data_IF_333302821330
#
_entry.id   IF_333302821330
#
_cell.length_a   1.000
_cell.length_b   1.000
_cell.length_c   1.000
_cell.angle_alpha   90.00
_cell.angle_beta   90.00
_cell.angle_gamma   90.00
#
_symmetry.space_group_name_H-M   'P 1'
#
loop_
_entity.id
_entity.type
_entity.pdbx_description
1 polymer ?
#
# COMPACT_ATOMS: atom_id res chain seq x y z
N UNK A 1 16.55 7.39 54.09
CA UNK A 1 15.37 7.72 53.10
C UNK A 1 13.55 7.27 53.71
N UNK A 2 13.02 8.20 53.43
CA UNK A 2 12.09 8.60 53.78
C UNK A 2 11.25 7.53 53.14
N UNK A 3 9.76 6.89 53.80
CA UNK A 3 8.80 5.92 53.29
C UNK A 3 8.34 7.15 52.13
N UNK A 4 7.88 8.11 51.91
CA UNK A 4 7.96 9.19 50.74
C UNK A 4 8.51 8.45 49.53
N UNK A 5 10.02 8.57 49.46
CA UNK A 5 10.88 8.38 48.41
C UNK A 5 11.26 7.20 47.68
N UNK A 6 9.98 5.55 48.37
CA UNK A 6 9.84 4.91 47.99
C UNK A 6 8.77 4.86 47.61
N UNK A 7 7.48 5.71 47.81
CA UNK A 7 6.59 5.86 46.68
C UNK A 7 7.00 6.46 45.58
N UNK A 8 7.35 7.36 45.67
CA UNK A 8 8.01 8.24 44.23
C UNK A 8 9.04 7.20 43.18
N UNK A 9 9.88 6.78 43.47
CA UNK A 9 10.09 5.52 42.79
C UNK A 9 9.72 4.53 42.16
N UNK A 10 8.87 3.71 43.47
CA UNK A 10 8.07 2.92 42.78
C UNK A 10 7.37 3.24 41.68
N UNK A 11 6.37 4.82 42.02
CA UNK A 11 5.77 5.09 40.84
C UNK A 11 6.65 5.65 39.45
N UNK A 12 7.35 5.65 39.41
CA UNK A 12 8.20 6.10 38.73
C UNK A 12 8.66 4.75 37.78
N UNK A 13 9.11 3.92 38.34
CA UNK A 13 9.35 2.19 37.48
C UNK A 13 8.04 1.72 37.16
N UNK A 14 6.96 2.01 37.77
CA UNK A 14 5.58 1.81 37.70
C UNK A 14 5.21 2.65 35.38
N UNK A 15 5.51 3.89 36.17
CA UNK A 15 5.24 4.35 35.11
C UNK A 15 6.27 4.29 33.82
N UNK A 16 7.48 4.18 34.15
CA UNK A 16 8.65 3.73 32.65
C UNK A 16 8.03 2.42 32.57
N UNK A 17 7.38 1.15 33.35
CA UNK A 17 7.27 -0.22 32.83
C UNK A 17 5.69 -0.35 31.90
N UNK A 18 4.86 0.90 32.19
CA UNK A 18 3.62 0.90 31.43
C UNK A 18 3.77 1.40 30.34
N UNK A 19 4.46 2.74 30.47
CA UNK A 19 5.59 3.55 28.96
C UNK A 19 6.10 2.40 28.26
N UNK A 20 6.61 1.18 28.74
CA UNK A 20 7.77 0.25 27.85
C UNK A 20 6.60 -0.54 26.98
N UNK A 21 5.69 -0.69 27.97
CA UNK A 21 5.35 -2.13 27.30
C UNK A 21 4.31 -1.26 26.44
N UNK A 22 4.19 -0.06 26.31
CA UNK A 22 3.29 0.26 25.10
C UNK A 22 3.13 0.84 24.03
N UNK A 23 4.65 0.46 24.04
CA UNK A 23 5.44 0.40 22.95
C UNK A 23 5.77 -1.34 22.32
N UNK A 24 5.41 -1.95 22.81
CA UNK A 24 5.43 -3.24 22.52
C UNK A 24 4.57 -3.63 21.41
N UNK A 25 5.57 -3.49 19.92
CA UNK A 25 4.73 -2.96 18.37
C UNK A 25 3.68 -4.71 18.21
N UNK A 26 2.67 -4.39 17.94
CA UNK A 26 1.67 -5.25 17.71
C UNK A 26 2.62 -6.31 16.78
N UNK A 27 2.87 -7.79 17.28
CA UNK A 27 3.40 -8.86 16.21
C UNK A 27 2.47 -8.76 15.11
N UNK A 28 2.26 -8.50 14.41
CA UNK A 28 0.65 -8.24 13.34
C UNK A 28 1.39 -8.81 12.08
N UNK A 29 1.16 -9.35 10.88
CA UNK A 29 1.73 -9.58 9.68
C UNK A 29 1.45 -8.51 8.86
N UNK A 30 2.28 -8.23 8.09
CA UNK A 30 2.26 -6.84 7.02
C UNK A 30 0.99 -6.60 6.45
N UNK A 31 -0.12 -7.36 6.01
CA UNK A 31 -1.48 -7.30 6.06
C UNK A 31 -1.97 -7.66 7.22
N UNK A 32 -3.12 -6.10 7.41
CA UNK A 32 -4.14 -6.36 8.52
C UNK A 32 -5.48 -5.99 8.03
N UNK A 33 -6.13 -6.74 7.92
CA UNK A 33 -7.56 -6.25 7.43
C UNK A 33 -8.36 -5.29 8.15
N UNK A 34 -8.54 -4.39 7.68
CA UNK A 34 -9.09 -2.72 8.10
C UNK A 34 -10.94 -3.05 8.57
N UNK A 35 -11.02 -2.45 9.51
CA UNK A 35 -12.52 -2.74 9.58
C UNK A 35 -13.48 -1.52 8.76
N UNK A 36 -12.73 -0.85 8.47
CA UNK A 36 -13.07 0.74 7.52
C UNK A 36 -13.14 -0.04 5.94
N UNK A 37 -13.02 -0.98 5.66
CA UNK A 37 -12.78 -1.79 4.08
C UNK A 37 -14.40 -1.84 3.62
N UNK A 38 -14.62 -0.64 2.66
CA UNK A 38 -15.80 -0.56 1.49
C UNK A 38 -15.13 -1.59 0.55
N UNK A 39 -16.45 -2.31 -0.06
CA UNK A 39 -16.71 -3.13 -1.28
C UNK A 39 -17.04 -2.35 -2.60
N UNK A 40 -16.42 -1.71 -3.19
CA UNK A 40 -16.40 -0.95 -4.27
C UNK A 40 -16.64 -1.59 -5.69
N UNK A 41 -17.25 -2.67 -5.41
CA UNK A 41 -17.61 -3.77 -6.79
C UNK A 41 -18.68 -3.04 -7.57
N UNK A 42 -18.38 -2.09 -8.70
CA UNK A 42 -19.05 -1.51 -9.84
C UNK A 42 -19.31 -2.13 -11.06
N UNK A 43 -18.61 -3.38 -11.08
CA UNK A 43 -18.63 -4.41 -12.21
C UNK A 43 -18.65 -5.75 -11.80
N UNK A 44 -19.24 -6.41 -12.51
CA UNK A 44 -18.86 -7.54 -12.60
C UNK A 44 -17.43 -8.31 -12.18
N UNK A 45 -17.61 -8.96 -10.79
CA UNK A 45 -16.14 -9.31 -10.82
C UNK A 45 -15.23 -10.39 -11.58
N UNK A 46 -13.82 -10.57 -11.25
CA UNK A 46 -13.10 -11.42 -12.18
C UNK A 46 -13.73 -12.77 -12.21
N UNK A 47 -14.14 -13.23 -11.20
CA UNK A 47 -14.44 -14.43 -11.07
C UNK A 47 -16.28 -14.94 -11.92
N UNK A 48 -17.04 -13.60 -11.62
CA UNK A 48 -18.43 -13.56 -12.38
C UNK A 48 -17.73 -13.35 -13.76
N UNK A 49 -17.31 -12.75 -14.38
CA UNK A 49 -16.32 -13.05 -16.18
C UNK A 49 -16.09 -13.95 -16.13
N UNK A 50 -14.94 -14.78 -15.41
CA UNK A 50 -14.68 -16.40 -16.08
C UNK A 50 -15.65 -16.94 -15.61
N UNK A 51 -16.76 -17.29 -15.06
CA UNK A 51 -17.89 -17.89 -15.00
C UNK A 51 -19.05 -17.84 -15.84
N UNK A 52 -18.88 -16.90 -16.88
CA UNK A 52 -19.45 -16.88 -18.02
C UNK A 52 -19.52 -17.59 -18.94
N UNK A 53 -18.13 -18.03 -19.09
CA UNK A 53 -17.65 -19.15 -20.77
C UNK A 53 -17.04 -18.59 -21.09
N UNK A 54 -16.36 -16.96 -21.27
CA UNK A 54 -15.52 -16.93 -22.23
C UNK A 54 -13.97 -16.70 -21.75
N UNK A 55 -13.59 -17.86 -21.02
CA UNK A 55 -12.26 -18.45 -20.85
C UNK A 55 -11.35 -18.85 -22.47
N UNK A 56 -12.38 -19.02 -23.50
CA UNK A 56 -11.14 -19.22 -24.71
C UNK A 56 -11.08 -18.15 -25.28
N UNK A 57 -11.76 -16.92 -25.35
CA UNK A 57 -11.47 -15.34 -25.34
C UNK A 57 -10.12 -14.70 -24.72
N UNK A 58 -9.55 -15.12 -23.64
CA UNK A 58 -8.72 -14.90 -22.65
C UNK A 58 -7.54 -15.14 -23.37
N UNK A 59 -6.26 -14.22 -23.56
CA UNK A 59 -4.95 -14.93 -24.22
C UNK A 59 -4.78 -15.67 -22.62
N UNK A 60 -3.91 -16.70 -23.15
CA UNK A 60 -3.28 -18.13 -22.60
C UNK A 60 -1.99 -17.56 -21.99
N UNK A 61 -1.80 -15.91 -22.04
CA UNK A 61 -0.90 -15.68 -21.21
C UNK A 61 -0.26 -13.80 -21.39
N UNK A 62 -0.65 -13.50 -20.29
CA UNK A 62 -0.89 -12.28 -19.49
C UNK A 62 0.73 -11.35 -18.51
N UNK A 63 1.43 -10.90 -20.04
CA UNK A 63 2.63 -10.13 -18.78
C UNK A 63 2.73 -8.37 -19.02
N UNK A 64 2.33 -8.20 -17.93
CA UNK A 64 2.24 -6.22 -18.20
C UNK A 64 3.44 -5.61 -18.29
N UNK A 65 4.67 -7.01 -18.19
CA UNK A 65 5.98 -5.48 -18.35
C UNK A 65 6.53 -6.11 -20.18
N UNK A 66 5.61 -6.90 -20.64
CA UNK A 66 5.62 -7.02 -21.98
C UNK A 66 4.61 -6.62 -22.75
N UNK A 67 4.22 -5.37 -23.41
CA UNK A 67 3.09 -5.28 -23.96
C UNK A 67 3.26 -4.61 -25.25
N UNK A 68 2.67 -4.87 -26.19
CA UNK A 68 2.64 -3.68 -26.80
C UNK A 68 1.67 -2.50 -26.60
N UNK A 69 1.91 -0.96 -27.44
CA UNK A 69 1.12 0.26 -27.08
C UNK A 69 1.23 0.86 -28.64
N UNK A 70 0.11 0.80 -29.06
CA UNK A 70 -0.08 1.75 -30.07
C UNK A 70 -0.11 3.34 -29.94
N UNK A 71 0.76 3.82 -30.34
CA UNK A 71 0.94 5.29 -30.70
C UNK A 71 1.10 5.97 -31.89
N UNK A 72 0.71 7.28 -32.04
CA UNK A 72 1.12 8.02 -33.15
C UNK A 72 2.18 7.36 -34.37
N UNK A 73 3.52 7.27 -33.58
CA UNK A 73 4.77 6.89 -34.34
C UNK A 73 5.03 5.60 -34.46
N UNK A 74 3.39 4.57 -34.63
CA UNK A 74 3.64 3.67 -34.72
C UNK A 74 3.42 2.66 -33.43
N UNK A 75 3.38 1.58 -33.59
CA UNK A 75 3.34 0.50 -32.16
C UNK A 75 4.60 0.25 -31.63
N UNK A 76 4.63 0.17 -30.24
CA UNK A 76 6.00 0.48 -29.35
C UNK A 76 5.80 -0.84 -28.26
N UNK A 77 7.19 -1.47 -27.97
CA UNK A 77 6.86 -2.51 -27.02
C UNK A 77 7.44 -1.83 -25.90
N UNK A 78 6.34 -2.09 -24.34
CA UNK A 78 6.91 -1.43 -23.44
C UNK A 78 6.46 -2.26 -22.07
N UNK A 79 7.59 -1.94 -20.83
CA UNK A 79 7.06 -1.98 -19.65
C UNK A 79 5.42 -1.19 -18.87
N UNK A 80 4.58 -1.96 -18.46
CA UNK A 80 3.66 -1.31 -17.93
C UNK A 80 3.76 -0.86 -16.23
N UNK A 81 4.49 -2.20 -15.95
CA UNK A 81 4.42 -2.70 -14.58
C UNK A 81 5.44 -1.28 -13.72
N UNK A 82 5.44 -0.88 -12.74
CA UNK A 82 6.07 0.41 -12.15
C UNK A 82 7.40 -0.29 -11.50
N UNK A 83 8.25 0.16 -10.89
CA UNK A 83 9.40 -0.09 -10.49
C UNK A 83 9.80 -1.07 -9.42
N UNK A 84 10.46 -2.22 -9.11
CA UNK A 84 10.05 -2.69 -7.88
C UNK A 84 10.55 -2.12 -6.74
N UNK A 85 10.82 -2.39 -5.80
CA UNK A 85 10.76 -1.36 -4.18
C UNK A 85 10.72 -2.36 -3.23
N UNK A 86 11.88 -2.04 -2.24
CA UNK A 86 12.02 -2.78 -0.96
C UNK A 86 11.22 -1.52 0.28
N UNK A 87 10.74 -2.15 0.73
CA UNK A 87 9.85 -1.90 2.14
C UNK A 87 10.97 -1.99 3.33
N UNK A 88 12.05 -3.28 3.43
CA UNK A 88 12.18 -3.47 4.51
C UNK A 88 13.58 -2.72 4.70
N UNK A 89 14.09 -1.63 3.87
CA UNK A 89 15.25 -0.84 4.17
C UNK A 89 14.46 0.44 4.05
N UNK A 90 15.74 1.70 5.06
CA UNK A 90 16.38 1.33 5.51
C UNK A 90 16.63 0.51 6.68
N UNK A 91 15.51 0.54 7.42
CA UNK A 91 14.68 -0.17 8.56
C UNK A 91 13.12 -1.07 7.83
N UNK A 92 13.35 -1.86 8.82
CA UNK A 92 12.21 -2.54 8.76
C UNK A 92 10.70 -2.28 8.95
N UNK A 93 10.22 -2.19 7.23
CA UNK A 93 8.83 -1.30 7.78
C UNK A 93 7.73 -2.41 7.45
N UNK A 94 6.21 -2.99 7.87
CA UNK A 94 5.67 -3.04 7.43
C UNK A 94 4.62 -2.51 6.32
N UNK A 95 4.82 -2.70 5.38
CA UNK A 95 4.55 -1.68 4.63
C UNK A 95 4.06 -1.92 2.92
N UNK A 96 3.82 -3.41 2.96
CA UNK A 96 3.10 -4.13 1.77
C UNK A 96 2.23 -3.98 1.26
N UNK A 97 1.51 -3.65 2.26
CA UNK A 97 -0.06 -3.07 1.94
C UNK A 97 -0.21 -1.95 1.46
N UNK A 98 0.81 -0.87 1.61
CA UNK A 98 1.11 0.25 0.63
C UNK A 98 1.63 0.14 -0.52
N UNK A 99 2.78 -0.37 -0.40
CA UNK A 99 3.54 -0.76 -1.77
C UNK A 99 2.47 -1.36 -2.28
N UNK A 100 1.39 -2.39 -2.24
CA UNK A 100 0.81 -3.55 -3.24
C UNK A 100 -0.33 -1.87 -3.89
N UNK A 101 -1.15 -1.27 -2.81
CA UNK A 101 -2.03 -0.45 -3.46
C UNK A 101 -1.63 0.77 -4.35
N UNK A 102 -0.13 1.22 -4.10
CA UNK A 102 0.28 2.34 -4.90
C UNK A 102 1.10 2.05 -5.97
N UNK A 103 1.83 0.40 -5.99
CA UNK A 103 1.96 -0.13 -7.33
C UNK A 103 1.26 -0.30 -8.08
N UNK A 104 0.29 -1.15 -8.39
CA UNK A 104 -0.94 -1.19 -8.62
C UNK A 104 -1.62 -0.25 -9.29
N UNK A 105 -1.92 0.84 -8.42
CA UNK A 105 -2.29 2.20 -9.13
C UNK A 105 -1.40 2.80 -9.77
N UNK A 106 0.09 2.90 -9.71
CA UNK A 106 0.97 3.32 -11.16
C UNK A 106 0.90 2.91 -12.32
N UNK A 107 0.80 1.13 -11.99
CA UNK A 107 0.55 0.45 -12.97
C UNK A 107 -0.70 0.38 -13.92
N UNK A 108 -2.05 0.66 -13.25
CA UNK A 108 -2.97 1.24 -13.75
C UNK A 108 -2.87 2.37 -14.62
N UNK A 109 -2.19 3.33 -14.46
CA UNK A 109 -1.93 4.95 -14.74
C UNK A 109 -0.94 4.45 -15.72
N UNK A 110 -0.05 3.40 -15.70
CA UNK A 110 0.93 3.12 -17.10
C UNK A 110 0.10 2.59 -17.85
N UNK A 111 -1.06 1.67 -17.85
CA UNK A 111 -1.41 1.11 -18.46
C UNK A 111 -2.59 2.38 -19.63
N UNK A 112 -3.47 3.02 -19.10
CA UNK A 112 -4.07 4.36 -19.59
C UNK A 112 -3.11 5.12 -20.26
N UNK A 113 -1.88 5.48 -19.64
CA UNK A 113 -1.27 6.20 -20.47
C UNK A 113 -0.30 5.83 -21.57
N UNK A 114 -0.56 4.69 -22.04
CA UNK A 114 0.68 3.44 -22.14
C UNK A 114 2.11 4.14 -22.00
N UNK A 115 2.09 4.13 -20.83
CA UNK A 115 3.68 4.57 -20.47
C UNK A 115 4.36 5.56 -21.19
N UNK A 116 3.95 6.57 -21.34
CA UNK A 116 4.59 7.97 -22.34
C UNK A 116 5.45 8.28 -20.88
N UNK A 117 5.16 8.35 -19.54
CA UNK A 117 6.51 8.27 -18.70
C UNK A 117 5.85 7.36 -17.79
N UNK A 118 6.79 6.87 -16.90
CA UNK A 118 6.73 5.61 -15.47
C UNK A 118 6.66 6.50 -14.76
N UNK A 119 5.07 5.98 -14.08
CA UNK A 119 4.39 6.47 -13.18
C UNK A 119 4.80 5.71 -11.98
N UNK A 120 5.42 6.35 -10.81
CA UNK A 120 5.96 6.41 -9.61
C UNK A 120 5.34 7.03 -8.39
N UNK A 121 4.22 6.48 -7.73
CA UNK A 121 3.69 7.32 -6.81
C UNK A 121 4.16 7.06 -5.48
N UNK A 122 3.97 8.22 -4.56
CA UNK A 122 4.61 7.94 -3.42
C UNK A 122 3.56 7.59 -2.18
N UNK A 123 4.71 6.14 -2.15
CA UNK A 123 4.10 5.19 -0.63
C UNK A 123 4.28 6.24 0.51
N UNK A 124 5.07 6.69 0.83
CA UNK A 124 5.04 7.35 2.02
C UNK A 124 4.48 7.98 3.06
N UNK A 125 3.73 9.08 1.42
CA UNK A 125 2.43 9.90 1.92
C UNK A 125 1.35 8.66 2.63
N UNK A 126 1.22 7.40 1.97
CA UNK A 126 -0.33 6.80 2.69
C UNK A 126 0.16 6.18 3.89
N UNK A 127 1.70 6.04 4.10
CA UNK A 127 2.34 6.07 5.73
C UNK A 127 2.23 6.77 7.16
N UNK A 128 2.54 7.93 6.42
CA UNK A 128 2.30 9.38 7.49
C UNK A 128 1.23 9.86 7.47
N UNK A 129 0.08 9.57 6.44
CA UNK A 129 -1.31 10.31 6.47
C UNK A 129 -2.65 9.54 6.18
N UNK A 130 -1.96 8.03 6.09
CA UNK A 130 -3.55 7.44 6.17
C UNK A 130 -3.97 7.21 7.71
N UNK A 131 -5.16 7.70 8.14
CA UNK A 131 -5.73 7.48 9.56
C UNK A 131 -6.48 5.90 9.40
N UNK A 132 -6.52 5.52 8.47
CA UNK A 132 -7.27 3.90 8.48
C UNK A 132 -6.71 2.73 8.91
N UNK A 133 -5.03 2.71 8.45
CA UNK A 133 -4.13 1.83 9.00
C UNK A 133 -2.98 2.32 9.73
N UNK A 134 -2.11 1.27 10.32
CA UNK A 134 -0.85 1.43 11.30
C UNK A 134 0.34 1.77 10.73
N UNK A 135 0.49 2.52 9.23
CA UNK A 135 1.90 2.68 8.92
C UNK A 135 2.67 1.44 8.43
N UNK A 136 3.96 1.66 9.11
CA UNK A 136 4.67 0.23 8.99
C UNK A 136 4.17 -1.23 10.33
N UNK A 137 3.04 -0.62 10.69
CA UNK A 137 2.69 -1.93 11.59
C UNK A 137 1.57 -2.65 11.04
N UNK A 138 1.37 -2.45 9.51
CA UNK A 138 0.15 -3.41 8.79
C UNK A 138 -1.04 -2.65 8.39
N UNK A 139 -1.24 -2.77 7.57
CA UNK A 139 -2.73 -2.44 7.13
C UNK A 139 -3.51 -2.90 5.89
N UNK A 140 -4.47 -2.42 5.34
CA UNK A 140 -5.48 -3.66 3.97
C UNK A 140 -5.50 -2.40 2.98
N UNK A 141 -4.69 -3.03 1.60
CA UNK A 141 -4.49 -2.51 0.70
C UNK A 141 -6.36 -1.46 0.74
N UNK A 142 -6.84 -2.00 0.80
CA UNK A 142 -8.59 -1.60 0.46
C UNK A 142 -8.44 0.07 0.85
N UNK A 143 -8.45 0.22 1.99
CA UNK A 143 -8.31 1.13 2.66
C UNK A 143 -7.57 2.53 2.55
N UNK A 144 -6.04 1.90 2.03
CA UNK A 144 -5.33 2.91 0.98
C UNK A 144 -5.84 3.29 -0.32
N UNK A 145 -6.71 2.54 -1.40
CA UNK A 145 -6.99 2.80 -2.07
C UNK A 145 -8.42 3.91 -1.80
N UNK A 146 -9.00 3.95 -0.03
CA UNK A 146 -9.93 4.36 0.19
C UNK A 146 -9.60 5.84 0.30
N UNK A 147 -8.70 5.81 0.74
CA UNK A 147 -7.60 7.13 1.67
C UNK A 147 -7.49 7.87 0.21
N UNK A 148 -6.49 7.34 -1.06
CA UNK A 148 -5.61 8.40 -1.55
C UNK A 148 -7.10 8.49 -2.68
N UNK A 149 -8.32 8.11 -2.76
CA UNK A 149 -9.27 8.42 -3.42
C UNK A 149 -10.34 9.54 -2.40
N UNK A 150 -9.85 10.13 -1.24
CA UNK A 150 -10.78 10.82 -0.39
C UNK A 150 -9.49 11.79 -0.31
N UNK A 151 -8.81 11.59 -0.40
CA UNK A 151 -7.40 12.60 -0.35
C UNK A 151 -7.34 13.57 -1.80
N UNK A 152 -7.99 12.88 -3.22
CA UNK A 152 -8.27 13.11 -4.38
C UNK A 152 -6.66 12.78 -4.71
N UNK A 153 -6.42 11.90 -4.50
CA UNK A 153 -4.79 11.39 -5.35
C UNK A 153 -3.51 11.52 -4.58
N UNK A 154 -2.72 11.02 -4.76
CA UNK A 154 -1.21 11.17 -4.11
C UNK A 154 -0.04 11.36 -5.06
N UNK A 155 0.51 12.05 -4.54
CA UNK A 155 1.93 12.55 -5.67
C UNK A 155 3.16 11.72 -5.92
N UNK A 156 4.04 12.12 -6.98
CA UNK A 156 5.17 11.29 -7.20
C UNK A 156 6.20 11.10 -6.17
N UNK A 157 6.37 10.00 -6.18
CA UNK A 157 7.48 9.34 -5.18
C UNK A 157 8.88 10.63 -4.46
N UNK A 158 8.96 11.71 -5.45
CA UNK A 158 9.83 12.90 -5.50
C UNK A 158 9.57 13.44 -4.36
N UNK A 159 7.92 13.72 -4.25
CA UNK A 159 7.04 14.37 -2.90
C UNK A 159 7.23 14.59 -1.70
N UNK A 160 8.10 12.69 -0.96
CA UNK A 160 8.48 12.45 0.25
C UNK A 160 9.13 11.74 -0.04
N UNK A 161 10.63 12.00 -0.27
CA UNK A 161 11.47 10.68 -0.23
C UNK A 161 12.60 11.00 0.84
#
# INVERSE_FOLDING_TARGET
>A
MAPSDYMIVVLYLVALVTLAKADAGQKGGCFVKSPYRDSLVRSPTPGELLARGDLEALPQSVDWRYRTVHTPGGPRKVNLASAARNQHIPNYCGACWSFAAVSSLSDRINIVTGATKQTNLAMQVILNCDEYDNGCHGGDPMTAFKFIKGAGGIPDETCQG
#
